data_IF_247108612183
#
_entry.id   IF_247108612183
#
_cell.length_a   1.000
_cell.length_b   1.000
_cell.length_c   1.000
_cell.angle_alpha   90.00
_cell.angle_beta   90.00
_cell.angle_gamma   90.00
#
_symmetry.space_group_name_H-M   'P 1'
#
loop_
_entity.id
_entity.type
_entity.pdbx_description
1 polymer ?
#
# COMPACT_ATOMS: atom_id res chain seq x y z
N UNK A 1 -41.74 10.76 17.12
CA UNK A 1 -40.46 11.67 16.52
C UNK A 1 -39.13 10.77 17.75
N UNK A 2 -39.46 10.82 18.89
CA UNK A 2 -38.51 10.54 19.89
C UNK A 2 -38.12 9.11 19.68
N UNK A 3 -39.24 8.26 19.86
CA UNK A 3 -39.12 6.75 19.81
C UNK A 3 -38.10 6.23 18.35
N UNK A 4 -38.82 6.90 17.09
CA UNK A 4 -38.29 6.13 16.06
C UNK A 4 -36.44 6.89 16.19
N UNK A 5 -36.28 8.35 16.80
CA UNK A 5 -34.86 8.26 16.79
C UNK A 5 -34.15 7.10 17.64
N UNK A 6 -34.41 6.83 18.84
CA UNK A 6 -33.75 5.90 19.42
C UNK A 6 -34.14 4.47 18.70
N UNK A 7 -35.02 4.27 17.87
CA UNK A 7 -34.38 2.89 17.36
C UNK A 7 -33.37 3.09 16.15
N UNK A 8 -32.97 4.43 15.32
CA UNK A 8 -32.36 4.38 14.73
C UNK A 8 -30.83 4.60 15.21
N UNK A 9 -30.42 5.09 16.38
CA UNK A 9 -29.41 5.53 17.25
C UNK A 9 -29.24 3.99 17.72
N UNK A 10 -30.16 3.05 18.33
CA UNK A 10 -30.08 1.74 18.68
C UNK A 10 -29.30 0.57 17.63
N UNK A 11 -29.52 0.96 16.08
CA UNK A 11 -29.88 0.51 15.11
C UNK A 11 -28.46 0.42 14.64
N UNK A 12 -27.74 2.07 14.59
CA UNK A 12 -26.43 2.50 14.65
C UNK A 12 -25.40 1.74 15.54
N UNK A 13 -26.01 1.96 16.79
CA UNK A 13 -24.89 1.06 17.56
C UNK A 13 -24.32 -0.14 17.65
N UNK A 14 -25.77 -1.23 17.32
CA UNK A 14 -25.65 -2.35 16.99
C UNK A 14 -24.77 -2.74 15.70
N UNK A 15 -25.01 -1.81 14.63
CA UNK A 15 -24.14 -2.13 13.25
C UNK A 15 -22.74 -1.71 13.64
N UNK A 16 -22.21 -0.67 14.29
CA UNK A 16 -21.27 -0.16 14.84
C UNK A 16 -19.94 -0.91 15.08
N UNK A 17 -21.28 -1.72 16.34
CA UNK A 17 -20.29 -2.70 17.27
C UNK A 17 -20.16 -4.34 16.58
N UNK A 18 -20.78 -4.58 15.67
CA UNK A 18 -21.02 -5.70 14.36
C UNK A 18 -19.69 -5.35 14.05
N UNK A 19 -19.93 -4.45 13.31
CA UNK A 19 -18.36 -4.00 12.40
C UNK A 19 -16.81 -3.95 13.51
N UNK A 20 -17.16 -3.50 14.48
CA UNK A 20 -15.72 -3.55 15.40
C UNK A 20 -15.56 -4.58 15.85
N UNK A 21 -16.31 -5.45 16.08
CA UNK A 21 -16.27 -7.18 16.33
C UNK A 21 -15.34 -7.96 15.08
N UNK A 22 -15.96 -8.03 13.87
CA UNK A 22 -15.32 -8.31 12.43
C UNK A 22 -14.05 -7.80 12.25
N UNK A 23 -13.92 -6.20 12.77
CA UNK A 23 -12.75 -5.56 12.01
C UNK A 23 -11.99 -6.05 12.85
N UNK A 24 -11.91 -6.43 14.34
CA UNK A 24 -11.11 -7.10 15.56
C UNK A 24 -10.78 -8.48 15.58
N UNK A 25 -11.53 -9.22 14.19
CA UNK A 25 -11.13 -10.55 13.88
C UNK A 25 -9.75 -11.29 13.37
N UNK A 26 -8.99 -11.54 13.00
CA UNK A 26 -7.29 -11.06 12.03
C UNK A 26 -7.48 -11.83 10.99
N UNK A 27 -8.82 -13.22 11.13
CA UNK A 27 -9.31 -13.71 9.61
C UNK A 27 -10.35 -12.65 8.86
N UNK A 28 -10.60 -12.02 9.01
CA UNK A 28 -11.59 -11.05 8.65
C UNK A 28 -10.55 -10.19 8.25
N UNK A 29 -9.53 -9.62 9.03
CA UNK A 29 -8.55 -8.34 8.02
C UNK A 29 -8.11 -8.82 7.35
N UNK A 30 -7.63 -10.31 7.41
CA UNK A 30 -6.53 -10.68 6.30
C UNK A 30 -7.09 -11.21 5.16
N UNK A 31 -8.74 -11.23 4.85
CA UNK A 31 -9.19 -11.66 3.89
C UNK A 31 -9.46 -10.56 3.12
N UNK A 32 -9.34 -9.66 3.92
CA UNK A 32 -9.86 -7.82 3.03
C UNK A 32 -8.63 -7.35 2.49
N UNK A 33 -7.37 -7.59 3.15
CA UNK A 33 -5.69 -7.09 3.14
C UNK A 33 -5.40 -8.06 1.80
N UNK A 34 -5.86 -9.31 1.73
CA UNK A 34 -5.85 -10.13 0.41
C UNK A 34 -6.42 -9.70 -1.00
N UNK A 35 -7.64 -9.24 -0.32
CA UNK A 35 -8.67 -9.07 -1.64
C UNK A 35 -7.93 -7.66 -2.14
N UNK A 36 -7.71 -6.84 -1.27
CA UNK A 36 -6.84 -5.65 -1.48
C UNK A 36 -5.73 -5.50 -1.99
N UNK A 37 -5.10 -6.19 -1.78
CA UNK A 37 -3.74 -6.52 -2.08
C UNK A 37 -3.65 -7.48 -3.88
N UNK A 38 -4.32 -8.02 -3.72
CA UNK A 38 -4.95 -8.55 -5.30
C UNK A 38 -5.15 -7.97 -6.21
N UNK A 39 -6.09 -7.09 -5.83
CA UNK A 39 -7.41 -6.27 -6.52
C UNK A 39 -5.73 -5.20 -7.01
N UNK A 40 -4.79 -4.63 -6.01
CA UNK A 40 -4.18 -3.84 -6.86
C UNK A 40 -2.51 -4.19 -7.07
N UNK A 41 -2.14 -5.25 -6.79
CA UNK A 41 -0.70 -6.19 -7.13
C UNK A 41 -1.07 -7.33 -8.26
N UNK A 42 -2.24 -7.48 -9.16
CA UNK A 42 -2.73 -8.37 -9.68
C UNK A 42 -2.36 -8.56 -11.18
N UNK A 43 -1.58 -7.56 -11.08
CA UNK A 43 -0.67 -7.18 -12.60
C UNK A 43 0.82 -8.28 -12.10
N UNK A 44 1.48 -9.44 -12.90
CA UNK A 44 2.39 -9.94 -12.58
C UNK A 44 3.31 -9.26 -13.07
N UNK A 45 4.29 -7.82 -12.08
CA UNK A 45 5.46 -7.37 -13.07
C UNK A 45 6.06 -8.50 -13.82
N UNK A 46 6.09 -7.81 -15.16
CA UNK A 46 7.42 -8.50 -16.04
C UNK A 46 8.56 -9.27 -15.25
N UNK A 47 8.26 -10.42 -15.48
CA UNK A 47 9.73 -11.56 -15.21
C UNK A 47 11.42 -10.58 -15.09
N UNK A 48 11.85 -10.31 -14.40
CA UNK A 48 13.17 -9.49 -14.26
C UNK A 48 13.79 -10.92 -14.80
N UNK A 49 14.45 -11.12 -15.50
CA UNK A 49 15.82 -11.99 -15.45
C UNK A 49 16.51 -11.57 -14.72
N UNK A 50 16.75 -11.63 -13.69
CA UNK A 50 18.20 -11.34 -12.97
C UNK A 50 16.99 -10.32 -11.05
N UNK A 51 18.77 -10.05 -10.73
CA UNK A 51 17.83 -8.89 -9.25
C UNK A 51 18.16 -7.61 -9.61
N UNK A 52 17.06 -7.03 -9.53
CA UNK A 52 16.73 -6.01 -9.81
C UNK A 52 16.66 -4.85 -8.06
N UNK A 53 17.80 -4.11 -8.11
CA UNK A 53 17.70 -3.37 -6.66
C UNK A 53 17.23 -1.63 -7.25
N UNK A 54 16.57 -0.98 -6.39
CA UNK A 54 16.01 -0.11 -6.96
C UNK A 54 15.98 1.01 -5.78
N UNK A 55 16.77 1.88 -5.69
CA UNK A 55 16.73 3.35 -4.90
C UNK A 55 15.53 4.33 -5.08
N UNK A 56 14.37 3.69 -4.15
CA UNK A 56 12.94 4.31 -3.81
C UNK A 56 12.88 5.53 -3.31
N UNK A 57 14.37 6.07 -2.15
CA UNK A 57 14.45 7.27 -2.02
C UNK A 57 16.23 7.01 -0.99
N UNK A 58 16.59 8.20 -1.26
CA UNK A 58 17.99 8.18 -0.74
C UNK A 58 18.00 9.23 0.44
N UNK A 59 17.48 9.97 0.77
CA UNK A 59 17.21 11.05 1.43
C UNK A 59 17.74 10.53 3.11
N UNK A 60 18.51 11.54 3.82
CA UNK A 60 18.48 11.16 5.21
C UNK A 60 16.85 11.41 6.18
N UNK A 61 16.84 10.39 7.11
CA UNK A 61 15.59 10.67 8.14
C UNK A 61 15.96 11.92 9.00
N UNK A 62 16.58 12.51 9.11
CA UNK A 62 17.21 13.56 10.09
C UNK A 62 17.43 15.10 8.74
N UNK A 63 16.25 16.06 8.48
CA UNK A 63 16.18 17.09 7.42
C UNK A 63 16.34 16.88 6.24
N UNK A 64 15.84 15.88 6.02
CA UNK A 64 15.01 15.87 3.85
C UNK A 64 13.54 17.33 4.21
N UNK A 65 14.08 18.09 3.43
CA UNK A 65 12.40 19.06 2.73
C UNK A 65 11.68 18.01 2.55
N UNK A 66 10.39 18.18 1.98
CA UNK A 66 8.99 17.65 1.70
C UNK A 66 9.66 17.32 0.15
N UNK A 67 10.36 17.72 -0.57
CA UNK A 67 10.62 17.16 -1.70
C UNK A 67 11.35 16.11 -2.17
N UNK A 68 12.02 15.53 -1.12
CA UNK A 68 12.79 14.21 -1.10
C UNK A 68 12.47 12.96 -0.63
N UNK A 69 12.37 11.80 -0.92
CA UNK A 69 11.40 10.54 -0.51
C UNK A 69 12.96 10.17 0.66
N UNK A 70 12.82 9.73 1.87
CA UNK A 70 13.86 9.28 2.60
C UNK A 70 14.13 7.98 2.35
N UNK A 71 15.35 7.26 3.35
CA UNK A 71 15.68 6.03 2.63
C UNK A 71 14.86 4.58 2.18
N UNK A 72 15.32 4.02 1.35
CA UNK A 72 14.19 3.06 0.44
C UNK A 72 15.05 2.46 -0.52
N UNK A 73 14.92 1.27 -0.26
CA UNK A 73 15.63 0.49 -1.12
C UNK A 73 14.29 -0.92 -2.00
N UNK A 74 13.99 -1.04 -2.87
CA UNK A 74 13.50 -2.23 -3.17
C UNK A 74 14.16 -2.99 -4.36
N UNK A 75 14.26 -4.34 -3.64
CA UNK A 75 14.62 -5.63 -4.46
C UNK A 75 13.97 -6.56 -4.91
N UNK A 76 14.11 -6.65 -6.44
CA UNK A 76 12.57 -7.19 -7.41
C UNK A 76 13.55 -8.27 -8.01
N UNK A 77 13.01 -9.70 -7.60
CA UNK A 77 13.38 -10.71 -8.50
C UNK A 77 11.89 -11.17 -9.70
N UNK A 78 12.21 -12.48 -9.84
CA UNK A 78 10.87 -13.20 -10.50
C UNK A 78 10.08 -13.51 -9.53
N UNK A 79 10.21 -14.18 -8.58
CA UNK A 79 9.21 -14.49 -7.73
C UNK A 79 8.72 -13.31 -6.81
N UNK A 80 10.04 -12.53 -6.28
CA UNK A 80 9.95 -11.74 -4.96
C UNK A 80 10.34 -10.31 -4.89
N UNK A 81 9.32 -9.93 -4.17
CA UNK A 81 9.43 -8.34 -3.65
C UNK A 81 9.82 -8.13 -2.55
N UNK A 82 11.24 -7.55 -2.30
CA UNK A 82 11.45 -6.71 -0.55
C UNK A 82 11.29 -5.38 -0.48
N UNK A 83 11.15 -5.38 -0.09
CA UNK A 83 11.19 -3.51 0.64
C UNK A 83 12.08 -3.46 1.99
N UNK A 84 13.33 -2.53 1.38
CA UNK A 84 14.00 -2.32 3.11
C UNK A 84 14.08 -0.78 2.82
N UNK A 85 14.01 -0.02 4.17
CA UNK A 85 13.89 1.13 4.98
C UNK A 85 12.36 1.70 4.20
N UNK A 86 11.52 2.03 5.07
CA UNK A 86 10.05 2.66 4.33
C UNK A 86 10.26 3.76 4.92
N UNK A 87 11.08 5.09 4.52
CA UNK A 87 10.86 6.31 5.29
C UNK A 87 9.68 7.19 4.64
N UNK A 88 9.35 8.48 5.37
CA UNK A 88 8.55 9.07 4.27
C UNK A 88 8.57 9.65 3.33
N UNK A 89 7.57 9.49 2.54
CA UNK A 89 6.99 9.71 0.98
C UNK A 89 7.84 8.31 0.08
N UNK A 90 8.54 7.66 1.01
CA UNK A 90 9.42 6.28 -0.42
C UNK A 90 8.48 5.73 -0.80
N UNK A 91 7.07 5.52 -0.22
CA UNK A 91 6.05 4.11 -1.10
C UNK A 91 5.58 5.34 -2.51
N UNK A 92 5.45 6.46 -2.09
CA UNK A 92 4.68 6.80 -3.33
C UNK A 92 5.47 7.44 -4.40
N UNK A 93 7.16 7.28 -4.52
CA UNK A 93 8.11 6.87 -5.08
C UNK A 93 8.12 5.90 -5.79
N UNK A 94 7.01 4.99 -5.47
CA UNK A 94 7.35 3.69 -6.26
C UNK A 94 6.82 4.28 -7.80
N UNK A 95 7.87 3.85 -8.43
CA UNK A 95 7.64 3.88 -10.38
C UNK A 95 7.54 2.57 -10.07
N UNK A 96 6.09 2.01 -10.96
CA UNK A 96 5.61 1.28 -11.99
C UNK A 96 6.69 1.10 -12.87
N UNK A 97 7.91 0.46 -13.40
CA UNK A 97 8.61 0.53 -14.75
C UNK A 97 7.75 0.21 -15.61
N UNK A 98 7.53 1.55 -16.21
CA UNK A 98 6.00 1.35 -17.45
C UNK A 98 5.97 3.00 -18.31
N UNK A 99 7.06 3.55 -18.04
CA UNK A 99 7.19 4.75 -18.42
C UNK A 99 8.45 5.36 -19.14
N UNK A 100 9.80 4.81 -18.85
CA UNK A 100 10.91 5.42 -19.34
C UNK A 100 11.21 4.51 -20.20
N UNK A 101 10.45 3.82 -21.06
CA UNK A 101 10.89 2.85 -22.23
C UNK A 101 10.36 3.66 -23.76
N UNK A 102 9.93 5.12 -23.70
CA UNK A 102 9.37 6.00 -24.55
C UNK A 102 10.40 6.97 -24.94
N UNK A 103 11.34 7.15 -24.72
CA UNK A 103 12.24 8.07 -25.47
C UNK A 103 11.89 8.00 -26.86
N UNK A 104 11.73 8.70 -27.50
CA UNK A 104 11.62 8.49 -29.12
C UNK A 104 13.25 9.16 -29.47
N UNK A 105 13.85 8.42 -30.02
CA UNK A 105 15.12 8.57 -31.05
C UNK A 105 14.60 9.08 -31.81
N UNK A 106 15.39 10.80 -32.14
CA UNK A 106 15.24 11.84 -33.09
C UNK A 106 16.33 11.48 -34.15
#
# INVERSE_FOLDING_TARGET
MKKLFYVVVALVVLISAAAALLFNAPSAQDAVAKRVATAFLGQKPESVDGLRVIVCGSASPLGGGLERAQACIAVVTAEHFFLFDVGARSPQRRTPTRSASRSPES
#
